data_IF_428895180699
#
_entry.id   IF_428895180699
#
_cell.length_a   1.000
_cell.length_b   1.000
_cell.length_c   1.000
_cell.angle_alpha   90.00
_cell.angle_beta   90.00
_cell.angle_gamma   90.00
#
_symmetry.space_group_name_H-M   'P 1'
#
loop_
_entity.id
_entity.type
_entity.pdbx_description
1 polymer ?
#
# COMPACT_ATOMS: atom_id res chain seq x y z
N UNK A 1 4.98 22.81 16.54
CA UNK A 1 5.28 23.07 18.21
C UNK A 1 3.97 21.80 18.17
N UNK A 2 4.04 20.28 17.73
CA UNK A 2 3.14 19.12 17.86
C UNK A 2 4.32 18.32 18.89
N UNK A 3 3.70 18.64 20.09
CA UNK A 3 4.41 17.43 20.99
C UNK A 3 3.59 16.30 20.67
N UNK A 4 3.99 15.03 20.58
CA UNK A 4 2.83 14.24 20.29
C UNK A 4 2.11 14.00 21.73
N UNK A 5 0.91 13.45 21.66
CA UNK A 5 -0.45 12.82 23.01
C UNK A 5 1.12 11.73 23.78
N UNK A 6 1.85 11.29 23.05
CA UNK A 6 1.98 9.50 23.00
C UNK A 6 3.41 10.46 23.95
N UNK A 7 4.13 11.63 23.59
CA UNK A 7 5.35 11.84 24.65
C UNK A 7 4.79 12.52 25.83
N UNK A 8 3.70 13.05 25.96
CA UNK A 8 3.17 13.62 27.15
C UNK A 8 2.59 12.37 28.58
N UNK A 9 2.38 11.26 27.37
CA UNK A 9 1.69 10.04 28.25
C UNK A 9 3.31 9.26 28.75
N UNK A 10 4.31 9.13 27.79
CA UNK A 10 5.01 8.27 28.28
C UNK A 10 6.24 9.31 29.19
N UNK A 11 6.50 10.49 28.94
CA UNK A 11 7.19 11.10 30.29
C UNK A 11 5.92 11.36 31.50
N UNK A 12 4.34 11.15 31.42
CA UNK A 12 3.44 11.37 32.71
C UNK A 12 3.96 9.78 33.31
N UNK A 13 4.45 8.95 32.75
CA UNK A 13 4.32 7.36 32.97
C UNK A 13 6.22 7.55 33.65
N UNK A 14 7.00 7.98 33.11
CA UNK A 14 8.20 7.88 33.88
C UNK A 14 8.59 8.75 34.83
N UNK A 15 7.31 10.12 35.48
CA UNK A 15 7.28 10.55 36.66
C UNK A 15 6.67 9.91 37.71
N UNK A 16 5.60 9.25 37.52
CA UNK A 16 4.75 8.28 38.21
C UNK A 16 5.70 6.86 38.91
N UNK A 17 6.65 6.92 37.86
CA UNK A 17 7.92 5.69 38.48
C UNK A 17 8.92 6.20 39.37
N UNK A 18 8.75 7.70 39.71
CA UNK A 18 9.66 8.52 40.40
C UNK A 18 8.99 8.33 42.14
N UNK A 19 7.15 8.45 42.42
CA UNK A 19 6.99 9.02 43.41
C UNK A 19 6.50 7.76 44.21
N UNK A 20 7.48 6.53 44.38
CA UNK A 20 6.97 5.00 44.38
C UNK A 20 6.19 4.96 45.75
N UNK A 21 6.36 5.97 46.20
CA UNK A 21 6.02 6.16 48.28
C UNK A 21 5.02 6.07 48.79
N UNK A 22 3.56 6.74 47.32
CA UNK A 22 2.53 6.83 47.60
C UNK A 22 1.25 5.75 46.94
N UNK A 23 0.77 5.07 48.16
CA UNK A 23 -0.07 4.03 47.62
C UNK A 23 -1.26 4.26 46.75
N UNK A 24 -1.75 5.51 46.88
CA UNK A 24 -2.94 5.88 45.85
C UNK A 24 -2.40 6.17 44.50
N UNK A 25 -0.87 6.81 44.39
CA UNK A 25 -0.48 6.96 43.38
C UNK A 25 -0.09 5.66 42.04
N UNK A 26 -0.07 4.40 42.93
CA UNK A 26 0.56 3.27 42.47
C UNK A 26 -0.80 2.64 41.98
N UNK A 27 -1.81 3.08 42.41
CA UNK A 27 -3.01 2.71 42.40
C UNK A 27 -3.67 3.51 41.02
N UNK A 28 -3.86 4.62 40.75
CA UNK A 28 -3.52 5.36 39.40
C UNK A 28 -2.99 4.90 38.51
N UNK A 29 -1.98 4.63 38.40
CA UNK A 29 -1.29 3.90 37.75
C UNK A 29 -1.00 2.88 37.19
N UNK A 30 -1.52 2.07 38.01
CA UNK A 30 -2.26 0.46 37.88
C UNK A 30 -3.60 0.94 36.90
N UNK A 31 -4.46 1.85 37.29
CA UNK A 31 -5.87 1.82 36.54
C UNK A 31 -5.60 2.67 35.14
N UNK A 32 -4.36 3.69 35.05
CA UNK A 32 -4.00 3.60 33.73
C UNK A 32 -3.58 2.85 32.64
N UNK A 33 -2.91 1.84 33.03
CA UNK A 33 -2.32 0.90 32.57
C UNK A 33 -3.58 -0.43 31.77
N UNK A 34 -4.25 -0.42 32.76
CA UNK A 34 -5.58 -1.13 32.49
C UNK A 34 -6.16 -0.64 31.57
N UNK A 35 -6.35 0.84 32.06
CA UNK A 35 -7.51 1.52 30.72
C UNK A 35 -6.64 1.77 29.40
N UNK A 36 -5.10 1.90 29.17
CA UNK A 36 -3.70 1.60 27.81
C UNK A 36 -4.77 0.57 27.50
N UNK A 37 -4.38 -0.92 28.01
CA UNK A 37 -4.36 -1.93 27.67
C UNK A 37 -5.96 -2.35 27.10
N UNK A 38 -6.91 -1.52 27.52
CA UNK A 38 -8.47 -1.90 26.97
C UNK A 38 -8.35 -0.64 25.67
N UNK A 39 -7.69 0.04 26.29
CA UNK A 39 -7.96 1.43 24.82
C UNK A 39 -6.91 0.32 23.44
N UNK A 40 -5.94 -0.14 23.91
CA UNK A 40 -5.31 -1.10 22.95
C UNK A 40 -5.92 -1.98 22.21
N UNK A 41 -6.75 -2.96 22.93
CA UNK A 41 -7.58 -3.86 22.91
C UNK A 41 -9.05 -3.27 22.31
N UNK A 42 -9.26 -2.27 21.97
CA UNK A 42 -10.49 -1.64 21.60
C UNK A 42 -9.71 -1.06 20.11
N UNK A 43 -8.51 -0.76 19.86
CA UNK A 43 -8.20 -0.92 18.50
C UNK A 43 -7.96 -2.29 18.05
N UNK A 44 -9.02 -2.37 16.66
CA UNK A 44 -9.37 -3.49 15.90
C UNK A 44 -8.42 -4.50 15.40
N UNK A 45 -7.57 -5.10 16.53
CA UNK A 45 -6.61 -5.81 16.05
C UNK A 45 -6.32 -6.52 14.87
N UNK A 46 -7.54 -6.92 14.41
CA UNK A 46 -7.79 -7.63 13.05
C UNK A 46 -7.67 -6.80 11.39
N UNK A 47 -7.56 -5.65 11.95
CA UNK A 47 -7.41 -4.29 11.00
C UNK A 47 -5.85 -4.07 11.03
N UNK A 48 -5.08 -4.20 12.30
CA UNK A 48 -3.58 -3.99 12.35
C UNK A 48 -2.56 -5.58 11.33
N UNK A 49 -3.61 -6.63 12.04
CA UNK A 49 -3.32 -7.75 11.51
C UNK A 49 -3.46 -8.31 10.01
N UNK A 50 -4.02 -7.94 9.12
CA UNK A 50 -4.15 -7.91 7.60
C UNK A 50 -3.78 -6.60 6.95
N UNK A 51 -3.17 -5.55 7.26
CA UNK A 51 -2.50 -4.57 7.50
C UNK A 51 -1.56 -4.52 6.30
N UNK A 52 -0.71 -5.94 6.52
CA UNK A 52 1.06 -6.36 6.20
C UNK A 52 0.13 -7.09 4.49
N UNK A 53 -0.87 -7.58 4.61
CA UNK A 53 -1.72 -8.23 3.29
C UNK A 53 -2.28 -6.76 2.75
N UNK A 54 -2.52 -6.13 3.10
CA UNK A 54 -3.28 -4.73 2.08
C UNK A 54 -2.00 -4.12 1.68
N UNK A 55 -0.99 -3.86 2.57
CA UNK A 55 0.39 -3.73 2.14
C UNK A 55 1.13 -4.24 0.86
N UNK A 56 0.88 -5.41 1.00
CA UNK A 56 1.47 -6.48 0.08
C UNK A 56 0.99 -5.84 -1.61
N UNK A 57 -0.72 -6.45 -1.28
CA UNK A 57 -1.19 -5.89 -2.79
C UNK A 57 -0.95 -4.64 -3.20
N UNK A 58 -1.09 -3.95 -2.00
CA UNK A 58 -1.32 -2.04 -3.09
C UNK A 58 0.44 -2.08 -3.06
N UNK A 59 1.45 -2.30 -2.96
CA UNK A 59 2.59 -2.15 -3.35
C UNK A 59 3.25 -2.39 -4.44
N UNK A 60 2.36 -3.92 -4.50
CA UNK A 60 2.66 -5.13 -5.70
C UNK A 60 2.44 -4.49 -7.22
N UNK A 61 0.70 -3.84 -6.86
CA UNK A 61 0.13 -2.96 -7.93
C UNK A 61 0.36 -1.55 -8.42
N UNK A 62 1.06 -0.80 -7.44
CA UNK A 62 1.88 0.33 -7.67
C UNK A 62 3.26 0.22 -7.93
N UNK A 63 3.96 -0.85 -8.07
CA UNK A 63 5.23 -1.25 -8.50
C UNK A 63 4.83 -1.77 -9.72
N UNK A 64 4.51 -3.25 -10.15
CA UNK A 64 4.03 -4.43 -11.10
C UNK A 64 3.22 -3.42 -11.92
N UNK A 65 1.95 -2.95 -11.62
CA UNK A 65 1.10 -2.86 -12.73
C UNK A 65 0.90 -1.30 -13.12
N UNK A 66 1.66 -0.34 -12.23
CA UNK A 66 1.91 1.23 -13.31
C UNK A 66 3.31 0.89 -14.08
N UNK A 67 4.26 -0.09 -14.11
CA UNK A 67 5.48 -0.28 -14.83
C UNK A 67 4.39 -1.13 -15.93
N UNK A 68 3.33 -1.65 -16.18
CA UNK A 68 2.93 -2.27 -17.24
C UNK A 68 2.02 -1.95 -18.19
N UNK A 69 1.48 -0.87 -17.11
CA UNK A 69 0.86 0.99 -18.20
C UNK A 69 1.28 1.19 -19.01
N UNK A 70 3.10 1.53 -18.23
CA UNK A 70 3.89 2.52 -18.38
C UNK A 70 4.15 1.76 -19.61
N UNK A 71 4.69 0.75 -19.86
CA UNK A 71 4.79 -0.39 -21.10
C UNK A 71 3.97 -0.44 -22.08
N UNK A 72 2.91 -0.04 -21.97
CA UNK A 72 1.25 -0.74 -23.47
C UNK A 72 1.44 0.66 -23.45
N UNK A 73 1.86 1.68 -22.81
CA UNK A 73 1.43 3.32 -23.25
C UNK A 73 2.07 2.96 -24.98
N UNK A 74 3.07 3.02 -24.78
CA UNK A 74 4.21 3.02 -25.67
C UNK A 74 3.77 1.35 -27.13
N UNK A 75 3.44 0.65 -26.38
CA UNK A 75 3.49 -0.54 -27.68
C UNK A 75 1.86 -0.62 -28.20
N UNK A 76 0.60 -0.08 -27.80
CA UNK A 76 -0.47 -0.22 -27.85
C UNK A 76 -0.70 0.85 -28.47
N UNK A 77 -0.13 2.01 -28.07
CA UNK A 77 -0.49 3.90 -28.49
C UNK A 77 -2.07 3.86 -29.02
N UNK A 78 -2.88 3.17 -28.16
CA UNK A 78 -4.61 3.56 -28.16
C UNK A 78 -4.66 3.48 -26.66
N UNK A 79 -5.67 4.35 -26.38
CA UNK A 79 -6.15 4.77 -24.67
C UNK A 79 -6.91 3.10 -24.76
N UNK A 80 -7.62 3.11 -25.55
CA UNK A 80 -8.84 2.09 -25.30
C UNK A 80 -8.24 0.55 -24.98
N UNK A 81 -7.18 0.22 -25.92
CA UNK A 81 -6.44 -0.65 -26.07
C UNK A 81 -5.88 -1.09 -24.62
N UNK A 82 -4.91 0.49 -24.20
CA UNK A 82 -4.32 0.11 -22.47
C UNK A 82 -5.46 -0.41 -21.69
N UNK A 83 -6.33 0.67 -21.66
CA UNK A 83 -7.11 0.39 -20.54
C UNK A 83 -7.73 -1.28 -20.48
N UNK A 84 -8.39 -1.29 -21.52
CA UNK A 84 -8.90 -2.83 -21.77
C UNK A 84 -7.61 -4.12 -21.85
N UNK A 85 -6.30 -3.67 -22.06
CA UNK A 85 -5.30 -5.14 -21.66
C UNK A 85 -5.03 -4.76 -20.13
N UNK A 86 -4.93 -3.97 -19.62
CA UNK A 86 -4.65 -3.56 -18.45
C UNK A 86 -5.52 -3.79 -17.42
N UNK A 87 -6.75 -3.83 -17.50
CA UNK A 87 -8.15 -4.19 -17.02
C UNK A 87 -7.66 -5.73 -16.95
N UNK A 88 -7.62 -6.47 -18.10
CA UNK A 88 -7.44 -7.94 -18.31
C UNK A 88 -6.34 -8.28 -17.28
N UNK A 89 -5.29 -7.68 -17.66
CA UNK A 89 -4.13 -8.12 -16.70
C UNK A 89 -3.86 -7.69 -15.10
N UNK A 90 -5.09 -6.32 -14.91
CA UNK A 90 -5.17 -6.05 -14.02
C UNK A 90 -5.86 -6.90 -12.83
N UNK A 91 -6.73 -7.57 -12.99
CA UNK A 91 -7.50 -8.53 -12.47
C UNK A 91 -7.23 -10.15 -12.65
N UNK A 92 -6.29 -10.16 -13.46
CA UNK A 92 -5.48 -11.69 -13.52
C UNK A 92 -4.81 -11.77 -12.15
N UNK A 93 -3.47 -10.35 -12.43
CA UNK A 93 -2.44 -10.22 -10.99
C UNK A 93 -3.19 -10.06 -10.19
N UNK A 94 -4.53 -9.30 -9.48
CA UNK A 94 -5.22 -9.36 -8.41
C UNK A 94 -5.75 -10.89 -7.79
N UNK A 95 -5.82 -11.66 -8.64
CA UNK A 95 -6.06 -12.63 -8.25
C UNK A 95 -5.05 -13.72 -7.72
N UNK A 96 -3.76 -13.19 -8.75
CA UNK A 96 -2.62 -13.97 -8.73
C UNK A 96 -2.25 -13.74 -7.07
N UNK A 97 -2.32 -12.23 -6.93
CA UNK A 97 -1.58 -12.17 -5.51
C UNK A 97 -2.27 -12.58 -4.73
N UNK A 98 -3.38 -12.59 -4.78
CA UNK A 98 -4.66 -12.88 -3.67
C UNK A 98 -4.32 -14.30 -3.46
N UNK A 99 -3.90 -15.28 -4.19
CA UNK A 99 -3.91 -16.62 -4.16
C UNK A 99 -2.98 -16.99 -3.55
N UNK A 100 -1.63 -16.15 -3.99
CA UNK A 100 0.01 -16.24 -3.35
C UNK A 100 -0.05 -15.82 -2.44
N UNK A 101 -0.76 -14.60 -1.30
CA UNK A 101 -1.28 -14.56 -0.14
C UNK A 101 -1.57 -15.80 0.62
N UNK A 102 -2.75 -16.29 0.00
CA UNK A 102 -3.86 -17.55 0.50
C UNK A 102 -2.42 -18.74 1.26
N UNK A 103 -1.80 -18.57 0.32
CA UNK A 103 -0.50 -19.56 0.03
C UNK A 103 0.35 -19.55 1.67
N UNK A 104 0.74 -18.45 1.12
CA UNK A 104 1.90 -17.86 2.02
C UNK A 104 1.17 -17.67 3.25
N UNK A 105 0.25 -17.65 3.61
CA UNK A 105 -0.59 -17.43 5.46
C UNK A 105 -0.70 -18.62 5.34
N UNK A 106 -1.09 -19.52 4.33
CA UNK A 106 -1.53 -20.93 4.79
C UNK A 106 0.04 -21.88 5.34
N UNK A 107 0.74 -21.62 4.76
CA UNK A 107 2.02 -22.61 4.88
C UNK A 107 2.72 -21.96 6.17
N UNK A 108 2.44 -20.73 6.65
CA UNK A 108 3.44 -19.99 8.04
C UNK A 108 2.58 -20.94 9.16
N UNK A 109 1.23 -21.04 9.07
CA UNK A 109 0.89 -21.96 9.72
C UNK A 109 0.58 -21.43 11.25
N UNK A 110 0.47 -19.76 11.33
CA UNK A 110 0.00 -19.18 12.28
C UNK A 110 -1.47 -19.28 12.79
N UNK A 111 -1.86 -19.59 14.24
CA UNK A 111 -3.00 -19.30 14.35
C UNK A 111 -3.92 -18.09 14.49
N UNK A 112 -2.92 -17.05 14.08
CA UNK A 112 -3.55 -15.81 14.34
C UNK A 112 -3.85 -15.19 13.26
N UNK A 113 -3.77 -15.51 11.83
CA UNK A 113 -4.02 -14.77 10.38
C UNK A 113 -4.98 -16.01 10.02
N UNK A 114 -6.20 -15.52 9.36
CA UNK A 114 -7.15 -16.38 8.14
C UNK A 114 -6.78 -16.11 7.19
N UNK A 115 -6.18 -16.95 6.35
CA UNK A 115 -5.76 -17.08 4.91
C UNK A 115 -6.82 -16.80 4.12
N UNK A 116 -7.90 -17.16 3.63
CA UNK A 116 -9.05 -16.41 3.31
C UNK A 116 -9.13 -14.73 3.24
N UNK A 117 -8.70 -14.43 4.82
CA UNK A 117 -9.20 -12.83 5.06
C UNK A 117 -8.16 -12.77 4.31
N UNK A 118 -6.60 -12.54 4.58
CA UNK A 118 -5.89 -12.27 4.15
C UNK A 118 -5.58 -12.01 2.60
N UNK A 119 -6.17 -13.30 1.60
CA UNK A 119 -6.21 -13.30 0.35
C UNK A 119 -7.03 -12.15 0.06
N UNK A 120 -8.17 -11.96 0.48
CA UNK A 120 -9.49 -11.22 0.16
C UNK A 120 -8.90 -9.41 0.16
N UNK A 121 -8.49 -9.29 1.73
CA UNK A 121 -7.64 -8.21 1.56
C UNK A 121 -6.74 -7.60 0.90
N UNK A 122 -5.62 -8.49 0.26
CA UNK A 122 -4.82 -8.27 -0.61
C UNK A 122 -5.22 -8.11 -1.75
N UNK A 123 -6.44 -9.00 -2.29
CA UNK A 123 -7.20 -8.77 -3.56
C UNK A 123 -7.65 -7.67 -3.99
N UNK A 124 -8.67 -7.01 -2.46
CA UNK A 124 -9.26 -6.14 -2.94
C UNK A 124 -8.21 -3.97 -3.07
N UNK A 125 -7.39 -4.88 -2.01
CA UNK A 125 -6.24 -3.60 -2.12
C UNK A 125 -6.01 -3.31 -3.38
N UNK A 126 -5.49 -4.67 -4.21
CA UNK A 126 -4.72 -4.82 -5.82
C UNK A 126 -5.93 -3.97 -6.57
N UNK A 127 -6.97 -4.60 -6.31
CA UNK A 127 -8.18 -4.50 -7.41
C UNK A 127 -8.47 -2.70 -7.38
N UNK A 128 -8.67 -2.36 -6.43
CA UNK A 128 -8.81 -0.68 -6.19
C UNK A 128 -7.82 0.32 -6.75
N UNK A 129 -6.45 -0.56 -6.22
CA UNK A 129 -5.49 0.66 -7.05
C UNK A 129 -5.18 0.58 -8.80
N UNK A 130 -5.93 -1.29 -9.22
CA UNK A 130 -5.69 -1.35 -10.35
C UNK A 130 -6.84 -0.44 -11.16
N UNK A 131 -8.05 -0.26 -10.56
CA UNK A 131 -9.55 0.42 -11.52
C UNK A 131 -8.46 1.77 -11.18
N UNK A 132 -8.29 2.65 -10.21
CA UNK A 132 -7.84 4.01 -9.62
C UNK A 132 -6.30 4.38 -10.88
N UNK A 133 -5.55 3.27 -11.29
CA UNK A 133 -4.70 3.51 -12.36
C UNK A 133 -4.85 3.39 -13.82
N UNK A 134 -6.08 2.08 -13.83
CA UNK A 134 -6.79 2.00 -15.94
C UNK A 134 -7.64 3.60 -15.54
N UNK A 135 -8.27 4.23 -14.80
CA UNK A 135 -9.22 5.14 -15.14
C UNK A 135 -8.81 6.46 -15.96
N UNK A 136 -7.77 6.76 -16.06
CA UNK A 136 -7.42 8.19 -17.09
C UNK A 136 -7.32 7.66 -18.22
N UNK A 137 -7.00 5.64 -18.75
CA UNK A 137 -6.82 5.53 -19.76
C UNK A 137 -8.25 5.37 -20.74
N UNK A 138 -9.53 4.85 -19.86
CA UNK A 138 -10.45 5.50 -20.07
C UNK A 138 -11.19 6.66 -20.25
N UNK A 139 -10.82 7.78 -19.67
CA UNK A 139 -11.42 8.83 -19.82
C UNK A 139 -10.80 9.85 -20.65
N UNK A 140 -9.30 9.92 -20.62
CA UNK A 140 -8.67 10.52 -21.80
C UNK A 140 -8.04 9.61 -22.95
N UNK A 141 -8.56 10.49 -24.21
CA UNK A 141 -8.09 10.19 -25.61
C UNK A 141 -6.51 9.92 -25.38
N UNK A 142 -5.87 10.70 -25.49
CA UNK A 142 -4.20 11.30 -25.63
C UNK A 142 -3.86 10.55 -24.63
N UNK A 143 -3.23 9.17 -25.16
CA UNK A 143 -1.94 8.03 -24.39
C UNK A 143 -1.29 8.71 -23.29
N UNK A 144 -0.35 9.74 -23.97
CA UNK A 144 0.39 10.46 -23.33
C UNK A 144 0.09 11.17 -22.04
N UNK A 145 -1.11 12.11 -22.43
CA UNK A 145 -1.60 12.47 -21.11
C UNK A 145 -2.34 11.64 -19.72
N UNK A 146 -2.75 10.33 -20.34
CA UNK A 146 -3.08 9.72 -19.46
C UNK A 146 -2.67 9.11 -18.85
N UNK A 147 -1.05 8.91 -19.27
CA UNK A 147 0.42 8.33 -18.55
C UNK A 147 0.37 9.24 -17.38
N UNK A 148 1.25 10.37 -18.01
CA UNK A 148 0.89 11.62 -16.70
C UNK A 148 0.08 11.67 -15.86
N UNK A 149 -1.21 11.51 -15.70
CA UNK A 149 -2.36 11.52 -15.06
C UNK A 149 -2.35 10.49 -13.91
N UNK A 150 -1.89 9.05 -14.73
CA UNK A 150 -1.86 7.90 -14.01
C UNK A 150 -1.00 7.68 -13.05
N UNK A 151 0.32 8.22 -13.52
CA UNK A 151 1.78 8.39 -12.50
C UNK A 151 1.47 9.09 -11.68
N UNK A 152 0.90 10.86 -11.77
CA UNK A 152 0.29 11.40 -10.99
C UNK A 152 -0.40 10.75 -9.69
N UNK A 153 -1.58 9.96 -10.11
CA UNK A 153 -2.05 9.40 -9.39
C UNK A 153 -1.79 8.42 -8.75
N UNK A 154 -0.54 7.41 -9.68
CA UNK A 154 -0.04 6.49 -8.63
C UNK A 154 0.79 7.00 -7.50
N UNK A 155 1.78 8.71 -7.73
CA UNK A 155 2.07 9.14 -6.74
C UNK A 155 1.50 9.63 -5.73
N UNK A 156 0.11 9.94 -5.32
CA UNK A 156 -1.13 10.41 -4.44
C UNK A 156 -1.22 8.99 -3.89
N UNK A 157 -1.51 7.97 -4.06
CA UNK A 157 -1.55 6.59 -3.84
C UNK A 157 -0.34 6.46 -2.96
N UNK A 158 0.82 6.24 -3.13
CA UNK A 158 1.95 6.14 -2.93
C UNK A 158 2.06 7.23 -1.52
N UNK A 159 1.87 8.21 -1.72
CA UNK A 159 2.08 9.47 -0.43
C UNK A 159 0.93 8.94 0.55
N UNK A 160 -0.28 8.93 -0.27
CA UNK A 160 -1.25 8.35 1.00
C UNK A 160 -0.91 7.37 1.67
N UNK A 161 -1.00 6.20 1.38
CA UNK A 161 -0.37 5.15 1.78
C UNK A 161 0.51 5.13 2.77
N UNK A 162 1.55 5.33 2.49
CA UNK A 162 2.78 5.60 3.26
C UNK A 162 2.50 6.52 4.30
N UNK A 163 2.11 7.62 4.20
CA UNK A 163 1.87 8.30 5.60
C UNK A 163 0.97 7.76 6.29
N UNK A 164 -0.60 7.12 5.28
CA UNK A 164 -1.51 5.84 6.65
C UNK A 164 -0.08 5.15 7.53
N UNK A 165 0.61 4.47 6.86
CA UNK A 165 1.70 3.29 7.08
C UNK A 165 2.76 4.02 8.29
N UNK A 166 3.50 5.04 7.90
CA UNK A 166 4.64 5.64 9.28
C UNK A 166 3.61 6.06 10.11
N UNK A 167 2.74 6.56 10.03
CA UNK A 167 1.88 6.98 11.03
C UNK A 167 1.38 5.61 12.26
N UNK A 168 1.20 4.51 11.13
CA UNK A 168 0.52 3.23 12.15
C UNK A 168 1.39 2.33 12.83
N UNK A 169 2.82 3.03 12.67
CA UNK A 169 4.31 1.82 12.68
C UNK A 169 4.95 2.99 13.19
N UNK A 170 5.07 3.89 13.35
CA UNK A 170 6.03 5.07 13.99
C UNK A 170 7.13 5.32 12.67
N UNK A 171 7.39 4.85 11.87
CA UNK A 171 8.14 4.58 10.85
C UNK A 171 8.14 6.12 9.72
N UNK A 172 9.38 6.35 9.01
CA UNK A 172 9.65 7.60 8.80
C UNK A 172 9.02 7.91 7.35
N UNK A 173 8.13 8.39 7.35
CA UNK A 173 7.32 8.78 5.68
C UNK A 173 8.17 9.07 4.50
N UNK A 174 9.15 10.14 4.81
CA UNK A 174 10.61 10.38 3.83
C UNK A 174 10.91 9.18 3.44
N UNK A 175 11.09 8.41 3.54
CA UNK A 175 12.05 6.66 3.24
C UNK A 175 11.72 6.14 2.72
N UNK A 176 9.96 5.77 3.39
CA UNK A 176 9.38 5.03 2.48
C UNK A 176 8.61 5.48 1.58
N UNK A 177 8.32 6.57 1.42
CA UNK A 177 7.53 7.05 -0.42
C UNK A 177 8.76 7.67 -0.93
N UNK A 178 9.89 7.85 -0.54
CA UNK A 178 11.30 7.55 -1.60
C UNK A 178 11.34 6.38 -1.66
N UNK A 179 11.14 5.61 -1.27
CA UNK A 179 11.66 3.94 -1.44
C UNK A 179 10.75 3.22 -2.75
N UNK A 180 9.49 3.87 -2.27
CA UNK A 180 8.13 3.03 -3.56
C UNK A 180 8.25 3.81 -4.32
N UNK A 181 8.25 5.35 -4.31
CA UNK A 181 8.09 5.87 -5.60
C UNK A 181 9.42 6.09 -6.83
N UNK A 182 11.02 5.84 -6.15
CA UNK A 182 12.00 5.33 -7.16
C UNK A 182 11.61 4.17 -7.42
N UNK A 183 11.71 2.83 -6.73
CA UNK A 183 10.92 1.86 -7.43
C UNK A 183 9.73 1.71 -8.53
N UNK A 184 8.65 2.16 -8.25
CA UNK A 184 7.51 2.44 -8.78
C UNK A 184 7.92 3.11 -10.17
N UNK A 185 8.61 4.04 -10.36
CA UNK A 185 8.95 5.03 -11.18
C UNK A 185 10.18 4.33 -12.02
N UNK A 186 11.24 3.42 -11.29
CA UNK A 186 12.21 2.95 -12.27
C UNK A 186 11.68 1.52 -12.97
N UNK A 187 10.81 0.81 -12.22
CA UNK A 187 9.69 -0.18 -13.10
C UNK A 187 8.98 0.45 -13.82
N UNK A 188 8.52 1.51 -13.71
CA UNK A 188 7.70 2.44 -14.71
C UNK A 188 8.82 2.78 -16.02
N UNK A 189 9.85 3.28 -15.98
CA UNK A 189 11.07 3.72 -16.82
C UNK A 189 11.29 2.81 -17.80
N UNK A 190 12.07 1.33 -17.48
CA UNK A 190 12.64 0.29 -17.79
C UNK A 190 11.25 -0.36 -18.68
N UNK A 191 9.96 -0.31 -17.96
CA UNK A 191 8.84 -1.16 -19.08
C UNK A 191 8.16 -0.06 -20.29
N UNK A 192 8.31 1.26 -19.95
CA UNK A 192 8.31 2.03 -21.06
C UNK A 192 9.64 1.97 -21.97
N UNK A 193 10.61 1.81 -21.62
CA UNK A 193 11.64 1.32 -22.88
C UNK A 193 11.55 0.00 -23.49
N UNK A 194 11.29 -0.85 -22.77
CA UNK A 194 10.60 -2.11 -23.37
C UNK A 194 9.42 -2.41 -24.02
N UNK A 195 8.38 -1.36 -23.57
CA UNK A 195 7.99 -1.13 -24.57
C UNK A 195 8.19 -0.45 -26.00
N UNK A 196 9.11 0.58 -25.88
CA UNK A 196 9.56 1.04 -27.28
C UNK A 196 9.99 0.19 -28.07
N UNK A 197 10.88 -0.52 -27.46
CA UNK A 197 12.04 -1.27 -28.38
C UNK A 197 11.03 -2.70 -28.87
N UNK A 198 9.99 -3.28 -28.17
CA UNK A 198 9.29 -4.47 -29.09
C UNK A 198 8.24 -3.53 -29.96
N UNK A 199 7.51 -2.67 -29.60
CA UNK A 199 7.55 -1.80 -31.23
C UNK A 199 7.87 -1.52 -31.87
N UNK A 200 9.48 -1.06 -31.91
CA UNK A 200 10.21 -0.66 -32.93
C UNK A 200 10.90 -2.15 -33.86
N UNK A 201 11.09 -3.13 -32.66
CA UNK A 201 11.35 -4.08 -33.09
C UNK A 201 10.26 -5.26 -34.34
N UNK A 202 9.08 -5.06 -33.93
CA UNK A 202 7.79 -6.00 -34.01
C UNK A 202 7.38 -5.53 -35.09
N UNK A 203 7.52 -3.81 -35.28
CA UNK A 203 7.14 -3.31 -36.84
C UNK A 203 5.13 -3.37 -36.85
N UNK A 204 4.75 -3.49 -35.47
CA UNK A 204 3.46 -3.55 -35.37
C UNK A 204 2.85 -1.93 -35.01
N UNK A 205 2.62 -1.18 -36.23
CA UNK A 205 1.59 -0.04 -35.59
C UNK A 205 -0.03 -0.78 -35.06
N UNK A 206 -0.11 -0.84 -33.98
CA UNK A 206 -1.53 -0.69 -33.30
C UNK A 206 -1.98 0.56 -32.86
#
# INVERSE_FOLDING_TARGET
>A
SDVCSSDLEENAHHDYAKYTDYPDLRQLANEEEVHEQKLIGLINEERLEYMGSVVLGLNDALVEFTGALAGFTLALSDSRLIALTGSITGIAAALSMASSEYLSTKSEGGETKHPIKAAIYTGIAYIITVVALVAPFILIENVLIALGVMLAMALVIIALFNYYYSVARGESFRKRFTEMAVLSFSVAGISFLIGYALKTFTGIDA
#
